data_IF_922723318751
#
_entry.id   IF_922723318751
#
_cell.length_a   1.000
_cell.length_b   1.000
_cell.length_c   1.000
_cell.angle_alpha   90.00
_cell.angle_beta   90.00
_cell.angle_gamma   90.00
#
_symmetry.space_group_name_H-M   'P 1'
#
loop_
_entity.id
_entity.type
_entity.pdbx_description
1 polymer ?
#
# COMPACT_ATOMS: atom_id res chain seq x y z
N UNK A 1 -3.77 59.97 52.49
CA UNK A 1 -3.13 59.17 53.66
C UNK A 1 -2.49 58.05 52.60
N UNK A 2 -0.96 57.97 52.27
CA UNK A 2 0.25 58.21 52.58
C UNK A 2 0.68 56.83 53.47
N UNK A 3 1.97 56.67 52.97
CA UNK A 3 2.78 55.94 53.63
C UNK A 3 3.01 54.79 53.14
N UNK A 4 4.76 54.86 51.55
CA UNK A 4 6.08 54.84 51.86
C UNK A 4 6.83 53.64 52.48
N UNK A 5 7.66 53.56 51.99
CA UNK A 5 8.88 52.71 52.38
C UNK A 5 8.96 50.88 52.94
N UNK A 6 10.19 50.28 52.38
CA UNK A 6 11.52 51.20 52.21
C UNK A 6 11.92 50.11 50.81
N UNK A 7 12.92 50.36 50.15
CA UNK A 7 14.20 49.79 49.08
C UNK A 7 14.86 49.01 50.25
N UNK A 8 14.99 48.10 49.55
CA UNK A 8 16.38 47.55 49.85
C UNK A 8 17.24 46.67 48.41
N UNK A 9 17.69 47.52 47.79
CA UNK A 9 19.03 48.09 46.69
C UNK A 9 19.81 46.83 47.19
N UNK A 10 20.12 45.63 46.43
CA UNK A 10 21.29 44.59 46.18
C UNK A 10 21.72 44.61 44.79
N UNK A 11 22.73 45.47 44.46
CA UNK A 11 23.53 45.55 43.14
C UNK A 11 23.94 43.98 43.09
N UNK A 12 23.78 43.70 41.77
CA UNK A 12 24.58 42.14 41.14
C UNK A 12 23.98 42.22 39.99
N UNK A 13 24.84 43.32 39.25
CA UNK A 13 25.22 42.94 37.72
C UNK A 13 25.77 41.77 37.41
N UNK A 14 25.57 40.56 37.09
CA UNK A 14 25.84 39.92 35.57
C UNK A 14 24.81 39.64 34.46
N UNK A 15 25.30 39.57 33.44
CA UNK A 15 25.16 39.27 31.92
C UNK A 15 24.97 38.24 31.73
N UNK A 16 23.30 37.26 32.14
CA UNK A 16 23.11 36.19 31.85
C UNK A 16 22.31 36.47 30.80
N UNK A 17 22.56 36.51 29.49
CA UNK A 17 22.08 36.43 28.12
C UNK A 17 22.39 35.24 27.36
N UNK A 18 21.90 33.82 28.29
CA UNK A 18 23.01 32.67 27.16
C UNK A 18 22.17 31.42 27.69
N UNK A 19 21.55 31.55 28.86
CA UNK A 19 20.68 30.29 29.61
C UNK A 19 19.26 29.94 28.93
N UNK A 20 18.66 31.20 28.93
CA UNK A 20 17.81 31.12 28.02
C UNK A 20 16.40 30.56 26.67
N UNK A 21 17.95 30.61 25.58
CA UNK A 21 18.01 30.28 24.28
C UNK A 21 17.22 28.87 23.99
N UNK A 22 17.87 27.80 24.79
CA UNK A 22 17.37 26.08 24.75
C UNK A 22 15.88 26.25 24.81
N UNK A 23 15.42 26.57 25.58
CA UNK A 23 13.91 26.40 26.54
C UNK A 23 13.31 27.19 25.12
N UNK A 24 13.08 28.64 24.85
CA UNK A 24 12.41 29.33 23.94
C UNK A 24 12.51 28.89 22.49
N UNK A 25 13.63 28.33 22.18
CA UNK A 25 13.97 26.84 20.95
C UNK A 25 12.80 25.84 21.08
N UNK A 26 12.67 25.11 22.59
CA UNK A 26 11.84 24.20 22.39
C UNK A 26 10.77 24.43 22.66
N UNK A 27 10.16 25.47 23.63
CA UNK A 27 8.86 26.06 23.29
C UNK A 27 8.71 26.33 22.21
N UNK A 28 9.32 26.57 20.95
CA UNK A 28 8.48 26.96 19.98
C UNK A 28 8.42 25.44 18.77
N UNK A 29 9.38 24.17 18.96
CA UNK A 29 9.25 23.37 18.59
C UNK A 29 7.91 22.36 19.25
N UNK A 30 7.64 22.45 20.39
CA UNK A 30 6.47 21.87 21.01
C UNK A 30 5.59 22.43 20.24
N UNK A 31 5.74 23.93 20.22
CA UNK A 31 4.15 24.14 19.29
C UNK A 31 3.76 24.11 17.83
N UNK A 32 5.09 24.10 17.40
CA UNK A 32 4.79 23.10 15.97
C UNK A 32 4.70 22.03 15.82
N UNK A 33 4.75 20.91 16.67
CA UNK A 33 4.67 19.94 16.62
C UNK A 33 2.99 19.31 17.54
N UNK A 34 2.76 20.97 18.20
CA UNK A 34 0.85 20.61 18.07
C UNK A 34 0.19 21.10 17.53
N UNK A 35 0.72 22.19 16.02
CA UNK A 35 0.10 22.39 15.06
C UNK A 35 0.10 21.13 13.93
N UNK A 36 0.87 20.47 13.82
CA UNK A 36 1.29 19.18 12.84
C UNK A 36 0.39 18.13 13.69
N UNK A 37 0.34 17.72 14.82
CA UNK A 37 -0.41 16.73 15.43
C UNK A 37 -1.92 17.38 15.20
N UNK A 38 -2.50 18.70 15.24
CA UNK A 38 -3.85 19.35 15.25
C UNK A 38 -4.39 19.07 12.96
N UNK A 39 -3.20 19.02 12.50
CA UNK A 39 -3.24 19.02 11.05
C UNK A 39 -3.41 17.59 10.74
N UNK A 40 -3.16 16.66 11.59
CA UNK A 40 -2.55 15.25 11.17
C UNK A 40 -4.06 14.78 12.04
N UNK A 41 -4.45 14.84 12.73
CA UNK A 41 -5.90 14.89 13.19
C UNK A 41 -7.35 15.52 12.34
N UNK A 42 -6.79 16.57 11.89
CA UNK A 42 -8.11 17.00 10.73
C UNK A 42 -7.57 16.25 9.75
N UNK A 43 -6.64 15.49 9.09
CA UNK A 43 -6.47 14.78 7.84
C UNK A 43 -7.24 13.64 8.04
N UNK A 44 -7.20 12.97 9.63
CA UNK A 44 -7.24 11.90 9.73
C UNK A 44 -8.94 11.59 9.35
N UNK A 45 -9.58 12.91 10.14
CA UNK A 45 -10.90 12.74 10.34
C UNK A 45 -11.76 13.13 9.29
N UNK A 46 -10.78 13.90 7.81
CA UNK A 46 -11.00 13.66 7.14
C UNK A 46 -11.87 12.91 6.05
N UNK A 47 -10.32 11.54 6.16
CA UNK A 47 -10.73 10.44 5.72
C UNK A 47 -11.01 9.74 6.29
N UNK A 48 -11.75 9.49 7.56
CA UNK A 48 -12.81 8.59 8.43
C UNK A 48 -13.84 9.23 7.74
N UNK A 49 -14.57 10.69 7.52
CA UNK A 49 -15.74 10.87 7.28
C UNK A 49 -15.84 10.40 5.89
N UNK A 50 -14.93 10.39 4.79
CA UNK A 50 -14.95 9.60 3.52
C UNK A 50 -14.92 8.33 3.58
N UNK A 51 -14.94 7.76 4.78
CA UNK A 51 -14.84 6.20 4.31
C UNK A 51 -16.33 5.76 4.69
N UNK A 52 -17.00 6.99 5.87
CA UNK A 52 -18.28 6.68 6.44
C UNK A 52 -19.34 7.48 5.13
N UNK A 53 -18.97 7.96 4.20
CA UNK A 53 -19.86 8.79 3.16
C UNK A 53 -19.87 7.24 2.47
N UNK A 54 -18.63 6.90 2.31
CA UNK A 54 -18.23 4.84 1.17
C UNK A 54 -19.42 4.58 1.66
N UNK A 55 -19.13 4.31 2.82
CA UNK A 55 -20.02 3.44 3.60
C UNK A 55 -21.60 3.49 3.02
N UNK A 56 -21.92 4.60 3.54
CA UNK A 56 -23.69 5.21 3.94
C UNK A 56 -24.04 5.06 2.26
N UNK A 57 -23.24 5.68 1.20
CA UNK A 57 -23.60 5.50 -0.45
C UNK A 57 -24.08 3.69 -0.59
N UNK A 58 -22.76 2.89 -0.17
CA UNK A 58 -23.26 1.92 -0.54
C UNK A 58 -24.32 1.06 0.16
N UNK A 59 -24.41 1.43 1.86
CA UNK A 59 -25.85 0.97 2.33
C UNK A 59 -26.98 1.61 1.68
N UNK A 60 -26.69 3.03 1.18
CA UNK A 60 -28.22 3.27 0.46
C UNK A 60 -28.60 2.35 -0.52
N UNK A 61 -27.33 2.30 -1.71
CA UNK A 61 -27.56 1.50 -2.72
C UNK A 61 -28.44 -0.15 -2.35
N UNK A 62 -27.75 -0.38 -1.33
CA UNK A 62 -27.95 -1.90 -0.66
C UNK A 62 -29.74 -2.09 -0.33
N UNK A 63 -29.72 -1.07 0.46
CA UNK A 63 -31.10 -0.37 1.09
C UNK A 63 -32.66 -0.57 0.00
N UNK A 64 -31.91 0.35 -1.22
CA UNK A 64 -33.29 0.66 -1.86
C UNK A 64 -33.85 -1.17 -2.49
N UNK A 65 -35.04 -1.43 -2.73
CA UNK A 65 -35.73 -2.18 -3.07
C UNK A 65 -35.51 -2.55 -4.28
N UNK A 66 -35.14 -3.53 -4.86
CA UNK A 66 -34.86 -4.09 -6.21
C UNK A 66 -36.19 -4.21 -7.09
N UNK A 67 -36.92 -3.31 -8.03
CA UNK A 67 -38.13 -2.84 -8.59
C UNK A 67 -38.36 -4.55 -9.64
N UNK A 68 -39.16 -5.09 -9.42
CA UNK A 68 -40.33 -5.99 -9.40
C UNK A 68 -40.60 -5.67 -10.63
N UNK A 69 -40.15 -5.80 -11.97
CA UNK A 69 -41.10 -6.25 -12.84
C UNK A 69 -40.30 -6.45 -14.41
N UNK A 70 -40.51 -7.63 -14.97
CA UNK A 70 -39.98 -7.60 -16.23
C UNK A 70 -41.37 -8.00 -16.60
N UNK A 71 -42.10 -7.11 -17.62
CA UNK A 71 -42.83 -7.20 -19.27
C UNK A 71 -41.97 -6.99 -20.20
N UNK A 72 -41.70 -8.20 -20.85
CA UNK A 72 -40.81 -8.25 -21.78
C UNK A 72 -42.02 -8.16 -23.10
N UNK A 73 -42.10 -7.12 -23.90
CA UNK A 73 -43.30 -7.48 -24.91
C UNK A 73 -42.00 -6.52 -25.73
N UNK A 74 -42.33 -7.07 -27.41
CA UNK A 74 -41.35 -7.27 -28.46
C UNK A 74 -41.87 -5.76 -29.82
N UNK A 75 -40.55 -5.63 -29.92
CA UNK A 75 -40.97 -4.76 -30.99
C UNK A 75 -39.72 -3.91 -31.52
N UNK A 76 -39.34 -4.37 -32.76
CA UNK A 76 -37.89 -3.58 -33.71
C UNK A 76 -38.45 -3.02 -35.27
N UNK A 77 -38.07 -2.29 -35.76
CA UNK A 77 -36.62 -1.60 -35.23
C UNK A 77 -36.25 -0.64 -36.13
N UNK A 78 -35.20 0.38 -35.04
CA UNK A 78 -34.38 1.42 -35.91
C UNK A 78 -33.51 2.12 -35.10
N UNK A 79 -32.39 2.38 -35.28
CA UNK A 79 -31.81 4.10 -35.36
C UNK A 79 -30.62 3.38 -34.04
N UNK A 80 -29.30 3.75 -34.12
CA UNK A 80 -28.36 4.46 -34.00
C UNK A 80 -27.37 4.63 -32.34
N UNK A 81 -26.82 4.35 -32.25
CA UNK A 81 -25.35 4.47 -31.55
C UNK A 81 -24.92 3.17 -30.40
N UNK A 82 -23.83 2.67 -30.63
CA UNK A 82 -22.50 2.02 -29.69
C UNK A 82 -22.14 3.07 -28.76
N UNK A 83 -21.36 2.28 -27.12
CA UNK A 83 -20.94 1.30 -27.15
C UNK A 83 -20.87 0.57 -25.77
N UNK A 84 -20.67 -0.84 -26.27
CA UNK A 84 -20.03 -1.76 -24.98
C UNK A 84 -19.48 -1.49 -23.65
N UNK A 85 -20.00 -2.08 -22.68
CA UNK A 85 -19.10 -2.33 -21.48
C UNK A 85 -19.04 -3.77 -21.46
N UNK A 86 -17.74 -4.24 -21.59
CA UNK A 86 -17.92 -5.71 -21.49
C UNK A 86 -17.66 -6.05 -19.84
N UNK A 87 -18.60 -7.00 -19.29
CA UNK A 87 -18.63 -7.60 -18.16
C UNK A 87 -18.18 -8.74 -18.76
N UNK A 88 -16.98 -8.75 -17.86
CA UNK A 88 -16.01 -10.35 -17.63
C UNK A 88 -16.83 -10.87 -16.30
N UNK A 89 -16.79 -12.38 -16.60
CA UNK A 89 -17.83 -13.22 -15.72
C UNK A 89 -16.31 -13.80 -15.15
N UNK A 90 -16.53 -13.38 -13.60
CA UNK A 90 -15.56 -14.56 -12.99
C UNK A 90 -15.92 -15.96 -12.50
N UNK A 91 -14.81 -16.72 -13.04
CA UNK A 91 -15.08 -18.25 -13.37
C UNK A 91 -15.19 -18.30 -11.90
N UNK A 92 -16.30 -19.60 -10.97
CA UNK A 92 -16.02 -20.48 -10.00
C UNK A 92 -14.99 -21.56 -10.89
N UNK A 93 -13.83 -22.10 -9.53
CA UNK A 93 -13.73 -23.19 -9.58
C UNK A 93 -13.72 -23.90 -8.13
N UNK A 94 -14.58 -25.06 -8.56
CA UNK A 94 -14.57 -25.63 -7.12
C UNK A 94 -13.27 -26.88 -6.51
N UNK A 95 -13.77 -27.31 -5.31
CA UNK A 95 -12.62 -28.17 -5.07
C UNK A 95 -12.50 -29.61 -5.64
N UNK A 96 -11.48 -30.22 -5.90
CA UNK A 96 -11.37 -31.60 -5.89
C UNK A 96 -10.28 -32.00 -4.47
N UNK A 97 -9.91 -32.80 -3.65
CA UNK A 97 -9.80 -33.89 -2.93
C UNK A 97 -9.45 -34.75 -3.83
N UNK A 98 -8.07 -35.17 -3.98
CA UNK A 98 -7.68 -36.94 -3.73
C UNK A 98 -6.23 -36.81 -3.31
N UNK A 99 -6.00 -38.22 -2.88
CA UNK A 99 -5.02 -38.86 -1.76
C UNK A 99 -3.69 -39.02 -2.43
N UNK A 100 -2.96 -38.81 -2.61
CA UNK A 100 -1.34 -39.59 -1.55
C UNK A 100 -1.39 -41.26 -2.26
N UNK A 101 0.37 -41.80 -2.55
CA UNK A 101 0.61 -42.47 -2.22
C UNK A 101 2.80 -42.40 -2.24
N UNK A 102 3.88 -42.01 -1.67
CA UNK A 102 4.62 -42.74 -1.66
C UNK A 102 5.62 -42.87 -2.81
N UNK A 103 6.97 -42.33 -2.55
CA UNK A 103 8.31 -43.56 -2.06
C UNK A 103 9.86 -42.39 -2.24
N UNK A 104 10.59 -42.30 -1.55
CA UNK A 104 11.89 -41.92 -1.58
C UNK A 104 12.26 -43.10 -2.63
N UNK A 105 14.22 -43.10 -3.19
CA UNK A 105 14.99 -43.15 -2.10
C UNK A 105 16.12 -42.41 -2.70
N UNK A 106 17.02 -42.44 -1.12
CA UNK A 106 18.60 -41.64 -1.34
C UNK A 106 19.92 -42.03 -2.04
N UNK A 107 20.81 -41.09 -2.16
CA UNK A 107 21.93 -41.34 -1.97
C UNK A 107 22.82 -40.41 -1.19
N UNK A 108 24.02 -40.77 -0.40
CA UNK A 108 24.96 -40.12 0.32
C UNK A 108 26.04 -39.88 -0.40
N UNK A 109 27.22 -39.38 0.51
CA UNK A 109 28.64 -39.10 0.32
C UNK A 109 29.38 -37.94 0.10
N UNK A 110 30.23 -37.03 0.45
CA UNK A 110 30.81 -37.51 1.86
C UNK A 110 31.24 -35.73 1.68
N UNK A 111 32.50 -35.30 2.59
CA UNK A 111 33.03 -34.76 3.15
C UNK A 111 34.07 -33.94 2.70
N UNK A 112 34.32 -33.10 2.57
CA UNK A 112 35.98 -32.36 2.93
C UNK A 112 36.27 -31.00 3.52
N UNK A 113 37.08 -31.46 4.56
CA UNK A 113 37.62 -30.14 5.36
C UNK A 113 38.28 -28.51 4.99
N UNK A 114 38.32 -27.47 6.02
CA UNK A 114 39.03 -26.64 5.83
C UNK A 114 38.65 -25.10 6.27
N UNK A 115 39.04 -24.58 7.72
CA UNK A 115 39.49 -24.11 8.83
C UNK A 115 39.85 -22.54 8.40
N UNK A 116 39.37 -21.55 8.63
CA UNK A 116 40.17 -20.70 9.71
C UNK A 116 39.90 -19.27 10.21
N UNK A 117 39.45 -19.32 11.56
CA UNK A 117 39.85 -18.21 12.25
C UNK A 117 39.82 -16.62 12.20
N UNK A 118 38.77 -15.99 13.24
CA UNK A 118 39.03 -15.25 14.03
C UNK A 118 37.69 -14.45 14.49
N UNK A 119 37.33 -14.58 15.34
CA UNK A 119 36.61 -13.40 16.27
C UNK A 119 37.47 -12.97 17.52
N UNK A 120 37.45 -11.52 17.87
CA UNK A 120 37.69 -11.50 19.19
C UNK A 120 37.18 -9.67 19.37
N UNK A 121 36.81 -9.79 20.66
CA UNK A 121 36.37 -8.66 21.57
C UNK A 121 35.73 -9.24 22.71
N UNK A 122 35.33 -8.05 23.48
CA UNK A 122 36.43 -8.32 24.69
C UNK A 122 35.57 -8.78 26.34
N UNK A 123 36.28 -9.22 27.30
CA UNK A 123 35.84 -9.13 28.86
C UNK A 123 35.26 -7.73 29.32
N UNK A 124 34.18 -8.46 30.47
CA UNK A 124 34.10 -7.72 31.76
C UNK A 124 33.37 -8.62 32.74
N UNK A 125 33.23 -9.37 33.44
CA UNK A 125 33.09 -9.11 34.94
C UNK A 125 31.43 -8.85 34.90
N UNK A 126 30.47 -8.87 35.87
CA UNK A 126 30.52 -9.75 36.81
C UNK A 126 29.34 -10.29 37.72
N UNK A 127 29.44 -11.73 37.64
CA UNK A 127 28.11 -12.32 38.52
C UNK A 127 28.67 -13.48 39.03
N UNK A 128 28.89 -13.33 40.46
CA UNK A 128 29.41 -14.83 41.11
C UNK A 128 27.98 -16.02 41.10
N UNK A 129 29.35 -16.88 41.08
CA UNK A 129 29.09 -18.38 41.53
C UNK A 129 28.31 -18.81 42.64
N UNK A 130 27.13 -19.01 42.60
CA UNK A 130 26.46 -19.75 43.82
C UNK A 130 26.50 -21.08 43.43
N UNK A 131 27.23 -21.75 44.02
CA UNK A 131 27.35 -23.25 44.22
C UNK A 131 28.95 -23.65 45.07
N UNK A 132 28.62 -24.05 45.96
CA UNK A 132 29.63 -25.42 47.02
C UNK A 132 29.88 -24.24 48.43
N UNK A 133 29.51 -24.85 48.98
CA UNK A 133 28.88 -26.38 50.01
C UNK A 133 28.65 -25.67 51.48
N UNK A 134 27.50 -26.60 51.41
CA UNK A 134 26.58 -26.76 52.31
C UNK A 134 27.68 -27.54 53.37
N UNK A 135 28.25 -27.27 54.48
CA UNK A 135 28.80 -29.00 55.65
C UNK A 135 27.96 -29.52 55.47
N UNK A 136 27.89 -31.15 55.20
CA UNK A 136 27.14 -31.87 55.31
C UNK A 136 26.67 -31.77 56.88
N UNK A 137 25.35 -32.38 57.03
CA UNK A 137 25.07 -32.39 58.72
C UNK A 137 25.83 -32.78 59.67
N UNK A 138 26.38 -34.21 58.81
CA UNK A 138 27.20 -34.77 59.29
C UNK A 138 28.65 -34.48 59.34
N UNK A 139 29.21 -33.57 59.13
CA UNK A 139 30.76 -32.59 59.08
C UNK A 139 30.36 -31.76 60.70
N UNK A 140 29.15 -31.55 61.05
CA UNK A 140 28.67 -30.49 61.84
C UNK A 140 28.69 -31.33 62.87
N UNK A 141 28.27 -32.63 62.94
CA UNK A 141 27.90 -33.24 64.10
C UNK A 141 29.03 -33.59 64.51
N UNK A 142 30.11 -34.26 63.52
CA UNK A 142 31.43 -34.71 64.37
C UNK A 142 32.60 -33.55 65.10
N UNK A 143 32.13 -32.79 64.16
CA UNK A 143 32.60 -31.10 64.83
C UNK A 143 32.62 -31.15 66.67
N UNK A 144 31.21 -31.16 66.64
CA UNK A 144 30.34 -31.06 67.89
C UNK A 144 30.72 -32.34 69.05
N UNK A 145 30.88 -33.34 68.22
CA UNK A 145 31.40 -34.80 69.38
C UNK A 145 32.90 -34.70 69.42
N UNK A 146 33.26 -33.98 68.38
CA UNK A 146 35.27 -33.86 68.75
C UNK A 146 35.24 -32.98 70.16
N UNK A 147 34.40 -32.03 69.81
CA UNK A 147 34.49 -30.83 70.88
C UNK A 147 33.58 -31.19 72.12
N UNK A 148 32.91 -31.87 72.38
CA UNK A 148 32.44 -32.62 73.48
C UNK A 148 33.60 -33.77 74.33
N UNK A 149 33.91 -33.93 73.48
CA UNK A 149 34.87 -35.15 74.17
C UNK A 149 36.28 -34.64 75.04
N UNK A 150 36.52 -32.89 74.44
CA UNK A 150 37.35 -32.59 74.52
C UNK A 150 37.09 -31.87 76.05
N UNK A 151 35.97 -31.99 76.75
CA UNK A 151 35.24 -31.30 78.20
C UNK A 151 35.55 -32.37 78.86
N UNK A 152 35.34 -33.51 78.81
CA UNK A 152 35.33 -34.70 80.38
C UNK A 152 36.84 -34.91 80.49
N UNK A 153 37.87 -34.49 80.44
CA UNK A 153 38.95 -34.61 81.15
C UNK A 153 39.40 -33.60 82.08
N UNK A 154 38.14 -33.25 83.51
CA UNK A 154 38.28 -32.96 84.38
C UNK A 154 38.87 -33.77 85.32
N UNK A 155 40.39 -34.13 85.52
CA UNK A 155 40.72 -34.45 86.78
C UNK A 155 40.35 -34.22 88.14
N UNK A 156 39.66 -35.47 88.08
CA UNK A 156 39.27 -34.96 90.06
C UNK A 156 40.54 -35.30 90.99
N UNK A 157 41.01 -34.26 90.87
CA UNK A 157 41.99 -33.89 92.07
C UNK A 157 41.32 -34.02 93.37
N UNK A 158 41.30 -35.15 93.97
CA UNK A 158 40.61 -35.35 95.35
C UNK A 158 41.79 -34.63 96.28
N UNK A 159 41.71 -33.68 96.63
CA UNK A 159 42.76 -32.56 97.12
C UNK A 159 42.20 -32.97 98.84
N UNK A 160 42.81 -34.31 99.42
CA UNK A 160 42.68 -34.47 100.65
C UNK A 160 42.96 -33.37 101.69
N UNK A 161 41.88 -33.34 102.50
CA UNK A 161 42.05 -32.19 103.56
C UNK A 161 42.80 -32.16 104.48
N UNK A 162 44.14 -31.75 104.63
CA UNK A 162 44.94 -32.03 105.65
C UNK A 162 44.26 -32.15 107.39
N UNK A 163 43.94 -33.56 107.80
CA UNK A 163 43.97 -33.57 109.03
C UNK A 163 45.04 -33.45 110.00
N UNK A 164 45.29 -32.01 110.63
CA UNK A 164 45.62 -31.71 111.47
C UNK A 164 44.65 -31.60 112.69
N UNK A 165 45.49 -32.20 113.84
CA UNK A 165 44.22 -31.91 115.42
C UNK A 165 45.13 -31.00 116.17
N UNK A 166 44.14 -29.29 115.95
CA UNK A 166 44.14 -28.70 117.43
C UNK A 166 43.96 -27.53 116.53
N UNK A 167 42.25 -27.73 116.53
CA UNK A 167 41.77 -25.84 116.56
C UNK A 167 40.59 -26.81 117.16
N UNK A 168 39.97 -25.88 118.27
CA UNK A 168 38.85 -26.43 118.76
C UNK A 168 37.56 -26.00 117.72
N UNK A 169 36.22 -27.14 118.19
CA UNK A 169 35.21 -27.43 117.43
C UNK A 169 34.48 -25.99 117.34
N UNK A 170 34.64 -25.01 117.68
CA UNK A 170 34.03 -23.43 117.82
C UNK A 170 34.94 -22.53 116.47
N UNK A 171 36.13 -23.17 116.26
CA UNK A 171 37.21 -22.77 115.06
C UNK A 171 36.55 -23.00 113.61
N UNK A 172 36.17 -24.59 113.70
CA UNK A 172 35.83 -25.06 112.77
C UNK A 172 34.52 -25.12 112.32
N UNK A 173 33.35 -24.65 112.76
CA UNK A 173 32.50 -23.79 113.07
C UNK A 173 32.11 -22.69 112.32
N UNK A 174 33.08 -21.60 112.68
CA UNK A 174 33.22 -20.67 112.05
C UNK A 174 33.77 -20.81 110.59
N UNK A 175 34.64 -21.58 110.61
CA UNK A 175 34.70 -21.62 108.72
C UNK A 175 33.93 -22.43 108.05
N UNK A 176 33.23 -23.11 108.59
CA UNK A 176 32.30 -23.70 108.26
C UNK A 176 30.84 -22.92 107.64
N UNK A 177 30.86 -21.51 108.57
CA UNK A 177 29.71 -20.90 108.04
C UNK A 177 30.21 -19.97 107.42
N UNK A 178 31.75 -19.46 107.00
CA UNK A 178 32.34 -18.52 105.95
C UNK A 178 31.50 -19.44 105.02
N UNK A 179 32.10 -20.44 104.86
CA UNK A 179 32.20 -21.31 103.39
C UNK A 179 30.81 -21.20 102.79
N UNK A 180 29.59 -21.77 103.97
CA UNK A 180 28.50 -21.87 103.41
C UNK A 180 27.49 -20.18 103.39
N UNK A 181 27.86 -19.29 103.90
CA UNK A 181 28.04 -17.94 103.35
C UNK A 181 28.25 -17.54 101.71
N UNK A 182 30.00 -17.95 101.65
CA UNK A 182 30.35 -17.89 100.26
C UNK A 182 29.67 -18.31 99.48
N UNK A 183 29.52 -19.42 99.56
CA UNK A 183 28.56 -20.42 98.61
C UNK A 183 27.08 -20.04 98.87
N UNK A 184 26.20 -19.63 99.88
CA UNK A 184 25.30 -19.06 99.40
C UNK A 184 25.27 -17.15 98.62
N UNK A 185 26.57 -16.57 98.81
CA UNK A 185 26.31 -15.62 97.77
C UNK A 185 26.88 -15.62 96.73
N UNK A 186 27.40 -17.25 96.42
CA UNK A 186 28.31 -17.48 94.69
C UNK A 186 26.86 -17.90 93.83
N UNK A 187 25.80 -18.55 94.74
CA UNK A 187 24.52 -19.10 94.30
C UNK A 187 23.46 -17.96 94.05
N UNK A 188 23.56 -17.04 95.13
CA UNK A 188 22.63 -15.46 94.94
C UNK A 188 23.06 -14.87 93.31
N UNK A 189 24.43 -15.01 93.29
CA UNK A 189 25.35 -14.30 92.25
C UNK A 189 25.03 -15.04 90.57
N UNK A 190 25.49 -16.39 91.02
CA UNK A 190 24.83 -17.27 89.77
C UNK A 190 23.28 -17.24 89.64
N UNK A 191 22.18 -17.09 90.27
CA UNK A 191 21.67 -17.56 90.25
C UNK A 191 20.36 -15.43 89.41
N UNK A 192 21.32 -14.10 90.15
CA UNK A 192 21.57 -13.32 89.20
C UNK A 192 21.66 -13.38 87.63
N UNK A 193 22.88 -13.74 87.80
CA UNK A 193 23.63 -14.44 86.51
C UNK A 193 22.83 -14.77 85.20
N UNK A 194 22.17 -16.14 85.82
CA UNK A 194 21.14 -16.83 85.35
C UNK A 194 20.02 -16.20 84.86
N UNK A 195 19.20 -15.26 85.56
CA UNK A 195 18.04 -14.03 85.36
C UNK A 195 18.25 -12.99 84.05
N UNK A 196 19.57 -12.75 84.41
CA UNK A 196 20.20 -12.00 83.29
C UNK A 196 20.13 -12.70 81.93
N UNK A 197 20.92 -13.53 82.11
CA UNK A 197 21.06 -14.64 80.60
C UNK A 197 19.46 -15.17 80.29
N UNK A 198 18.56 -15.44 81.04
CA UNK A 198 17.44 -15.65 80.22
C UNK A 198 16.59 -14.46 80.08
N UNK A 199 16.73 -13.79 80.57
CA UNK A 199 16.00 -12.27 80.09
C UNK A 199 16.49 -11.83 78.79
N UNK A 200 18.35 -12.03 78.81
CA UNK A 200 18.51 -11.52 77.16
C UNK A 200 18.57 -12.47 75.85
N UNK A 201 18.28 -14.07 76.59
CA UNK A 201 17.65 -14.94 75.90
C UNK A 201 15.75 -14.62 75.10
N UNK A 202 15.28 -14.04 76.06
CA UNK A 202 14.10 -13.77 75.53
C UNK A 202 14.14 -12.53 74.95
N UNK A 203 14.97 -11.78 74.66
CA UNK A 203 14.98 -10.21 73.73
C UNK A 203 15.78 -11.22 72.51
N UNK A 204 16.12 -11.63 72.83
CA UNK A 204 16.84 -12.74 71.11
C UNK A 204 16.08 -13.38 70.92
N UNK A 205 15.02 -14.81 71.52
CA UNK A 205 14.21 -14.92 70.73
C UNK A 205 13.09 -14.35 70.24
N UNK A 206 12.55 -12.81 71.04
CA UNK A 206 11.78 -12.35 70.30
C UNK A 206 12.44 -11.05 69.00
N UNK A 207 13.50 -10.96 69.28
CA UNK A 207 14.34 -11.17 67.89
C UNK A 207 13.89 -11.49 66.56
N UNK A 208 14.37 -13.21 66.99
CA UNK A 208 14.54 -13.79 65.73
C UNK A 208 12.66 -13.99 65.61
N UNK A 209 12.10 -13.91 66.09
CA UNK A 209 11.00 -14.15 65.58
C UNK A 209 10.59 -12.63 64.36
N UNK A 210 10.60 -11.50 65.14
CA UNK A 210 10.33 -10.40 64.26
C UNK A 210 11.33 -10.67 62.91
N UNK A 211 12.39 -11.13 63.04
CA UNK A 211 13.15 -11.31 61.72
C UNK A 211 12.72 -12.37 60.73
N UNK A 212 12.24 -13.39 61.38
CA UNK A 212 11.40 -14.65 60.32
C UNK A 212 10.15 -13.89 60.36
N UNK A 213 9.02 -13.09 60.45
CA UNK A 213 8.28 -12.40 60.19
C UNK A 213 8.66 -11.91 59.17
N UNK A 214 9.67 -10.65 59.39
CA UNK A 214 10.28 -9.87 58.36
C UNK A 214 10.42 -10.48 56.91
N UNK A 215 11.04 -11.49 57.12
CA UNK A 215 11.49 -12.78 55.75
C UNK A 215 10.83 -12.74 54.93
N UNK A 216 9.64 -13.54 56.10
CA UNK A 216 8.33 -14.25 55.62
C UNK A 216 7.58 -13.25 54.64
N UNK A 217 7.69 -11.58 55.09
CA UNK A 217 6.65 -10.67 54.28
C UNK A 217 7.78 -10.57 53.07
N UNK A 218 8.80 -10.20 53.20
CA UNK A 218 9.98 -10.21 52.03
C UNK A 218 9.39 -11.11 51.45
N UNK A 219 9.67 -12.40 51.16
CA UNK A 219 9.82 -13.39 50.60
C UNK A 219 8.36 -13.20 49.58
N UNK A 220 7.13 -12.84 50.62
CA UNK A 220 6.03 -12.63 49.61
C UNK A 220 5.97 -11.47 48.81
N UNK A 221 6.32 -10.68 49.46
CA UNK A 221 6.95 -9.39 48.22
C UNK A 221 7.76 -9.86 47.03
N UNK A 222 8.45 -10.03 47.40
CA UNK A 222 9.74 -10.30 46.17
C UNK A 222 8.88 -11.40 45.00
N UNK A 223 8.08 -12.70 45.36
CA UNK A 223 7.74 -13.66 44.55
C UNK A 223 6.64 -13.21 43.72
N UNK A 224 5.66 -11.73 44.64
CA UNK A 224 4.68 -10.77 43.56
C UNK A 224 5.33 -9.79 42.86
N UNK A 225 6.53 -9.55 43.04
CA UNK A 225 7.35 -8.77 42.07
C UNK A 225 8.01 -9.52 41.13
N UNK A 226 8.20 -10.59 41.30
CA UNK A 226 8.66 -11.72 40.15
C UNK A 226 7.97 -12.38 39.67
N UNK A 227 6.80 -12.24 39.70
CA UNK A 227 4.97 -12.81 38.66
C UNK A 227 5.07 -11.23 38.14
N UNK A 228 4.82 -10.60 38.59
CA UNK A 228 4.79 -8.89 37.74
C UNK A 228 5.58 -8.94 36.53
N UNK A 229 7.47 -9.08 37.10
CA UNK A 229 8.25 -9.01 36.01
C UNK A 229 7.61 -9.89 34.74
N UNK A 230 8.00 -10.98 35.35
CA UNK A 230 7.53 -11.97 33.99
C UNK A 230 5.98 -11.58 32.93
N UNK A 231 5.09 -11.18 33.89
CA UNK A 231 3.47 -10.96 33.17
C UNK A 231 4.28 -9.65 32.01
N UNK A 232 4.97 -8.52 32.29
CA UNK A 232 5.56 -7.30 31.72
C UNK A 232 6.61 -7.85 30.68
N UNK A 233 6.85 -8.56 31.07
CA UNK A 233 8.24 -9.48 30.05
C UNK A 233 7.24 -10.04 29.22
N UNK A 234 6.14 -10.63 29.26
CA UNK A 234 5.38 -10.98 28.46
C UNK A 234 4.74 -10.76 27.48
N UNK A 235 4.00 -9.73 28.24
CA UNK A 235 3.88 -8.71 27.32
C UNK A 235 4.68 -7.70 26.80
N UNK A 236 5.53 -7.38 26.60
CA UNK A 236 6.85 -6.71 26.06
C UNK A 236 6.60 -7.68 24.80
N UNK A 237 7.34 -8.48 25.01
CA UNK A 237 7.30 -10.04 23.90
C UNK A 237 6.39 -9.61 23.02
N UNK A 238 5.19 -9.97 23.25
CA UNK A 238 3.68 -10.01 22.56
C UNK A 238 3.82 -9.18 21.72
N UNK A 239 4.19 -7.70 21.93
CA UNK A 239 3.97 -6.40 21.70
C UNK A 239 4.65 -6.75 20.88
N UNK A 240 6.01 -6.82 20.93
CA UNK A 240 6.93 -7.13 20.17
C UNK A 240 6.71 -8.00 18.77
N UNK A 241 6.47 -9.31 18.89
CA UNK A 241 5.69 -10.16 18.10
C UNK A 241 4.56 -9.63 17.54
N UNK A 242 3.72 -8.71 17.84
CA UNK A 242 2.94 -8.05 17.22
C UNK A 242 3.72 -6.97 16.27
N UNK A 243 4.79 -6.09 16.61
CA UNK A 243 4.66 -5.18 15.98
C UNK A 243 5.87 -5.86 14.44
N UNK A 244 6.97 -7.39 14.68
CA UNK A 244 7.32 -7.24 13.77
C UNK A 244 6.46 -8.06 12.41
N UNK A 245 4.84 -8.69 13.06
CA UNK A 245 4.28 -9.01 11.80
C UNK A 245 3.11 -8.41 11.20
N UNK A 246 2.90 -6.81 11.68
CA UNK A 246 2.41 -5.36 11.47
C UNK A 246 3.40 -5.35 10.35
N UNK A 247 4.83 -5.11 10.79
CA UNK A 247 5.85 -4.90 9.56
C UNK A 247 6.12 -5.47 8.59
N UNK A 248 5.95 -7.01 8.74
CA UNK A 248 5.96 -7.75 7.81
C UNK A 248 4.41 -7.78 6.84
N UNK A 249 3.58 -7.70 6.78
CA UNK A 249 2.27 -6.73 6.68
C UNK A 249 2.70 -5.99 5.69
N UNK A 250 2.98 -5.09 6.26
CA UNK A 250 3.56 -3.18 5.41
C UNK A 250 3.97 -3.86 4.09
N UNK A 251 5.53 -4.47 4.50
CA UNK A 251 6.51 -4.62 3.80
C UNK A 251 5.45 -5.64 2.37
N UNK A 252 4.66 -6.39 2.74
CA UNK A 252 4.01 -7.10 1.88
C UNK A 252 3.03 -6.11 0.91
N UNK A 253 2.58 -5.39 1.62
CA UNK A 253 1.95 -4.27 1.05
C UNK A 253 2.45 -3.70 0.02
N UNK A 254 3.52 -3.13 0.24
CA UNK A 254 4.10 -2.44 -0.35
C UNK A 254 4.58 -2.95 -1.50
N UNK A 255 4.99 -3.92 -1.40
CA UNK A 255 5.76 -5.13 -3.15
C UNK A 255 4.00 -5.00 -3.51
N UNK A 256 3.27 -4.92 -3.07
CA UNK A 256 1.82 -5.50 -4.11
C UNK A 256 1.59 -4.35 -4.41
N UNK A 257 1.36 -3.10 -4.03
CA UNK A 257 1.13 -1.74 -4.36
C UNK A 257 2.35 -1.49 -5.33
N UNK A 258 3.87 -1.87 -5.14
CA UNK A 258 4.59 -1.73 -6.23
C UNK A 258 4.23 -2.83 -7.52
N UNK A 259 3.85 -3.71 -7.14
CA UNK A 259 3.45 -4.76 -8.34
C UNK A 259 2.29 -3.74 -9.28
N UNK A 260 1.68 -3.93 -8.36
CA UNK A 260 0.18 -3.05 -8.98
C UNK A 260 0.49 -1.79 -9.84
N UNK A 261 1.29 -1.00 -9.58
CA UNK A 261 1.99 0.14 -10.34
C UNK A 261 2.33 -0.24 -11.15
N UNK A 262 3.77 -1.22 -11.53
CA UNK A 262 4.01 -1.57 -12.68
C UNK A 262 3.35 -2.43 -13.57
N UNK A 263 2.25 -2.97 -13.64
CA UNK A 263 1.21 -3.72 -13.75
C UNK A 263 0.67 -2.42 -14.60
N UNK A 264 -0.12 -1.49 -13.86
CA UNK A 264 -0.78 -0.36 -14.12
C UNK A 264 -0.24 0.53 -15.68
N UNK A 265 1.57 0.79 -15.41
CA UNK A 265 2.24 1.21 -16.64
C UNK A 265 2.21 0.84 -17.33
N UNK A 266 2.74 -0.82 -17.41
CA UNK A 266 2.39 -2.00 -18.94
C UNK A 266 0.85 -1.91 -19.30
N UNK A 267 -0.24 -2.15 -18.96
CA UNK A 267 -1.79 -1.84 -19.03
C UNK A 267 -1.37 -0.09 -20.06
N UNK A 268 -1.50 0.51 -19.28
CA UNK A 268 -1.00 2.45 -19.82
C UNK A 268 -0.53 2.24 -21.12
N UNK A 269 0.79 1.55 -21.36
CA UNK A 269 1.48 1.35 -22.17
C UNK A 269 0.98 0.79 -23.83
N UNK A 270 0.46 -0.69 -23.14
CA UNK A 270 -0.25 -1.72 -24.15
C UNK A 270 -1.93 -0.01 -24.82
N UNK A 271 -2.38 0.31 -23.63
CA UNK A 271 -3.52 0.97 -24.21
C UNK A 271 -3.29 2.27 -24.95
N UNK A 272 -1.92 2.52 -25.13
CA UNK A 272 -1.68 3.79 -25.77
C UNK A 272 -1.10 3.35 -27.12
N UNK A 273 -0.60 2.03 -27.31
CA UNK A 273 -0.40 1.35 -28.81
C UNK A 273 -1.64 1.13 -29.00
N UNK A 274 -3.00 0.81 -28.44
CA UNK A 274 -3.91 0.21 -28.83
C UNK A 274 -4.43 1.63 -29.68
N UNK A 275 -4.60 2.48 -28.96
CA UNK A 275 -5.09 3.59 -29.22
C UNK A 275 -4.56 4.37 -30.36
N UNK A 276 -3.16 4.65 -30.37
CA UNK A 276 -2.30 5.12 -32.07
C UNK A 276 -3.12 3.93 -33.27
N UNK A 277 -3.23 2.69 -32.78
CA UNK A 277 -3.36 1.95 -34.42
C UNK A 277 -4.94 2.12 -34.20
N UNK A 278 -5.92 2.22 -33.52
CA UNK A 278 -7.27 2.89 -33.78
C UNK A 278 -7.31 3.92 -34.37
N UNK A 279 -7.11 5.53 -34.04
CA UNK A 279 -6.53 6.88 -34.43
C UNK A 279 -6.61 6.25 -35.84
N UNK A 280 -5.41 5.53 -36.06
CA UNK A 280 -4.88 5.50 -37.90
C UNK A 280 -5.91 4.43 -38.60
N UNK A 281 -6.50 3.59 -38.05
CA UNK A 281 -7.54 3.05 -38.45
C UNK A 281 -8.63 3.60 -38.80
N UNK A 282 -9.15 4.45 -38.21
CA UNK A 282 -10.19 5.80 -37.91
C UNK A 282 -10.26 6.72 -39.37
N UNK A 283 -8.63 7.26 -39.21
CA UNK A 283 -8.39 8.02 -40.15
C UNK A 283 -8.38 7.27 -41.59
N UNK A 284 -7.93 6.27 -42.05
CA UNK A 284 -8.22 5.23 -43.10
C UNK A 284 -9.80 5.32 -43.16
N UNK A 285 -10.25 4.73 -42.49
CA UNK A 285 -11.91 4.98 -42.58
C UNK A 285 -12.32 5.93 -43.60
N UNK A 286 -11.82 7.02 -42.66
CA UNK A 286 -12.41 8.49 -42.86
C UNK A 286 -12.10 8.86 -44.27
N UNK A 287 -10.42 8.50 -44.36
CA UNK A 287 -9.92 8.56 -46.14
C UNK A 287 -10.70 8.52 -47.21
N UNK A 288 -11.04 6.87 -46.45
CA UNK A 288 -11.55 5.89 -47.89
C UNK A 288 -13.50 6.73 -48.24
N UNK A 289 -14.00 7.16 -46.83
CA UNK A 289 -15.51 7.45 -47.08
C UNK A 289 -15.18 8.92 -48.09
N UNK A 290 -14.42 9.60 -47.84
CA UNK A 290 -14.03 10.97 -48.48
C UNK A 290 -13.61 10.93 -50.41
N UNK A 291 -12.47 9.48 -50.55
CA UNK A 291 -13.01 9.25 -51.99
C UNK A 291 -14.32 8.62 -52.26
N UNK A 292 -14.56 7.64 -52.11
CA UNK A 292 -16.00 6.83 -52.24
C UNK A 292 -16.94 8.84 -52.69
N UNK A 293 -17.25 9.17 -51.49
CA UNK A 293 -17.89 10.58 -51.85
C UNK A 293 -17.42 11.01 -53.09
N UNK A 294 -16.42 11.48 -52.87
CA UNK A 294 -15.53 12.26 -54.39
C UNK A 294 -15.80 11.30 -55.69
N UNK A 295 -15.46 10.16 -55.79
CA UNK A 295 -15.71 9.09 -56.85
C UNK A 295 -17.12 8.97 -57.24
N UNK A 296 -18.24 8.93 -56.22
CA UNK A 296 -19.91 9.07 -56.58
C UNK A 296 -19.91 10.95 -57.24
N UNK A 297 -19.08 11.51 -56.59
CA UNK A 297 -19.60 13.15 -57.36
C UNK A 297 -18.69 13.11 -58.81
N UNK A 298 -17.93 12.89 -58.70
CA UNK A 298 -17.21 12.54 -60.36
C UNK A 298 -17.93 11.95 -61.40
N UNK A 299 -18.62 10.71 -60.63
CA UNK A 299 -19.23 9.78 -61.11
C UNK A 299 -20.44 10.26 -61.71
N UNK A 300 -21.37 11.76 -60.87
CA UNK A 300 -22.56 11.86 -61.36
C UNK A 300 -22.15 13.08 -62.36
N UNK A 301 -21.08 14.23 -62.01
CA UNK A 301 -20.47 15.08 -62.83
C UNK A 301 -20.10 14.46 -64.30
N UNK A 302 -19.85 13.36 -64.59
CA UNK A 302 -19.60 13.15 -65.87
C UNK A 302 -20.99 12.50 -66.34
N UNK A 303 -21.55 11.78 -66.06
CA UNK A 303 -23.13 11.19 -66.51
C UNK A 303 -23.33 12.62 -66.71
N UNK A 304 -23.46 13.62 -65.98
CA UNK A 304 -24.42 14.99 -66.53
C UNK A 304 -23.37 15.73 -67.72
N UNK A 305 -22.32 15.89 -67.74
CA UNK A 305 -21.46 16.38 -68.24
C UNK A 305 -21.63 15.35 -70.23
N UNK A 306 -22.19 13.80 -70.00
CA UNK A 306 -22.04 12.72 -71.18
C UNK A 306 -23.80 13.18 -71.81
N UNK A 307 -24.24 13.78 -71.16
CA UNK A 307 -25.69 14.00 -70.93
C UNK A 307 -25.55 15.34 -71.78
N UNK A 308 -25.56 16.51 -71.24
CA UNK A 308 -25.43 17.77 -71.71
C UNK A 308 -24.46 17.56 -73.48
N UNK A 309 -23.64 16.92 -73.37
CA UNK A 309 -22.63 16.40 -74.58
C UNK A 309 -23.66 15.70 -75.83
N UNK A 310 -24.44 15.17 -75.56
CA UNK A 310 -25.45 13.84 -76.07
C UNK A 310 -26.64 15.21 -76.65
N UNK A 311 -27.08 15.63 -75.53
CA UNK A 311 -27.96 16.74 -75.85
C UNK A 311 -27.59 17.64 -77.13
N UNK A 312 -26.35 18.37 -77.05
CA UNK A 312 -25.70 19.33 -77.79
C UNK A 312 -25.49 18.47 -79.23
N UNK A 313 -24.72 17.54 -79.24
CA UNK A 313 -24.77 16.76 -80.62
C UNK A 313 -25.95 16.32 -81.42
N UNK A 314 -27.03 15.77 -80.79
CA UNK A 314 -28.50 15.79 -81.30
C UNK A 314 -29.05 16.89 -81.65
N UNK A 315 -29.50 18.21 -80.85
CA UNK A 315 -29.16 19.71 -81.08
C UNK A 315 -29.01 19.88 -82.96
N UNK A 316 -27.52 20.06 -82.75
CA UNK A 316 -26.39 19.90 -84.12
C UNK A 316 -26.89 19.33 -84.99
N UNK A 317 -26.93 18.05 -84.88
CA UNK A 317 -27.39 16.80 -86.06
C UNK A 317 -28.84 16.67 -86.47
N UNK A 318 -29.82 17.76 -85.92
CA UNK A 318 -30.99 18.44 -86.20
C UNK A 318 -31.35 19.29 -86.90
N UNK A 319 -30.03 20.27 -86.81
CA UNK A 319 -30.13 21.25 -87.58
C UNK A 319 -29.12 21.22 -88.96
N UNK A 320 -28.22 20.18 -88.95
CA UNK A 320 -27.83 19.51 -89.92
C UNK A 320 -28.41 18.92 -91.09
N UNK A 321 -28.99 17.92 -90.53
CA UNK A 321 -30.36 17.11 -91.35
C UNK A 321 -31.52 18.47 -92.04
N UNK A 322 -31.86 19.04 -91.34
CA UNK A 322 -32.44 20.68 -92.16
C UNK A 322 -31.53 21.13 -93.04
N UNK A 323 -30.63 21.78 -92.61
CA UNK A 323 -29.87 22.18 -93.89
C UNK A 323 -29.48 21.43 -94.89
N UNK A 324 -29.19 20.20 -95.05
CA UNK A 324 -29.21 18.75 -95.80
C UNK A 324 -30.92 18.71 -96.86
N UNK A 325 -31.66 18.95 -95.68
CA UNK A 325 -32.64 19.02 -96.68
C UNK A 325 -33.45 20.02 -97.30
N UNK A 326 -33.04 21.50 -97.35
CA UNK A 326 -33.35 22.28 -97.11
C UNK A 326 -32.05 22.56 -98.40
N UNK A 327 -31.13 22.50 -98.50
CA UNK A 327 -29.73 22.22 -99.69
C UNK A 327 -30.42 21.09 -100.81
N UNK A 328 -30.95 19.85 -100.26
CA UNK A 328 -31.60 18.93 -101.32
C UNK A 328 -32.90 19.94 -101.98
N UNK A 329 -34.23 20.67 -100.98
CA UNK A 329 -34.83 21.24 -102.23
C UNK A 329 -34.11 22.51 -102.71
N UNK A 330 -33.08 22.96 -102.71
CA UNK A 330 -32.71 23.88 -103.06
C UNK A 330 -32.14 23.57 -104.75
N UNK A 331 -31.31 22.31 -104.87
CA UNK A 331 -31.20 21.09 -105.87
C UNK A 331 -32.34 21.32 -106.73
N UNK A 332 -33.08 20.43 -106.20
CA UNK A 332 -34.45 20.24 -106.68
C UNK A 332 -35.01 21.33 -108.04
N UNK A 333 -35.25 22.37 -107.01
CA UNK A 333 -35.75 23.75 -107.70
C UNK A 333 -34.82 23.87 -108.76
N UNK A 334 -33.45 24.07 -108.69
CA UNK A 334 -32.35 24.63 -109.90
C UNK A 334 -32.43 23.71 -110.63
N UNK A 335 -32.83 22.27 -110.83
CA UNK A 335 -33.18 21.24 -111.69
C UNK A 335 -34.45 21.57 -112.77
N UNK A 336 -35.62 21.86 -112.07
CA UNK A 336 -36.41 22.83 -112.10
C UNK A 336 -36.15 23.64 -113.37
N UNK A 337 -35.69 24.50 -112.88
CA UNK A 337 -35.16 25.90 -113.66
C UNK A 337 -34.19 25.55 -114.87
N UNK A 338 -33.62 24.32 -114.52
CA UNK A 338 -32.57 24.19 -115.67
C UNK A 338 -33.35 23.76 -117.04
N UNK A 339 -34.51 23.03 -116.71
CA UNK A 339 -35.85 22.26 -117.48
C UNK A 339 -36.14 23.19 -118.24
N UNK A 340 -36.75 24.30 -117.33
CA UNK A 340 -37.85 25.45 -117.86
C UNK A 340 -36.96 26.32 -119.00
N UNK A 341 -35.32 26.88 -118.49
CA UNK A 341 -34.56 27.20 -119.56
C UNK A 341 -34.49 26.50 -120.59
N UNK A 342 -33.90 25.75 -120.77
CA UNK A 342 -33.91 24.15 -121.54
C UNK A 342 -35.07 24.79 -123.00
N UNK A 343 -36.49 24.38 -122.47
CA UNK A 343 -37.46 24.38 -123.02
C UNK A 343 -37.44 25.90 -123.60
N UNK A 344 -37.50 27.11 -122.71
CA UNK A 344 -37.54 28.29 -123.08
C UNK A 344 -36.48 28.58 -124.42
N UNK A 345 -35.29 28.43 -124.46
CA UNK A 345 -34.05 28.15 -125.55
C UNK A 345 -34.67 27.25 -126.76
N UNK A 346 -35.12 26.32 -126.18
CA UNK A 346 -35.84 25.69 -127.65
C UNK A 346 -36.88 26.47 -128.30
N UNK A 347 -37.70 26.98 -127.43
CA UNK A 347 -38.77 27.59 -128.35
C UNK A 347 -38.40 29.34 -129.06
N UNK A 348 -37.31 29.81 -127.80
CA UNK A 348 -36.59 30.85 -128.74
C UNK A 348 -35.87 30.62 -130.09
N UNK A 349 -35.50 29.53 -130.34
CA UNK A 349 -34.53 29.24 -131.39
C UNK A 349 -35.44 29.07 -132.29
N UNK A 350 -36.61 28.12 -132.21
CA UNK A 350 -37.59 28.08 -132.86
C UNK A 350 -38.16 29.23 -133.53
N UNK A 351 -38.67 30.09 -132.95
CA UNK A 351 -38.97 31.71 -132.98
C UNK A 351 -37.81 32.16 -133.75
N UNK A 352 -36.49 32.61 -133.50
CA UNK A 352 -35.64 33.02 -134.59
C UNK A 352 -35.76 32.12 -135.99
N UNK A 353 -35.54 30.84 -136.03
CA UNK A 353 -35.91 30.15 -137.11
C UNK A 353 -36.81 30.76 -138.32
N UNK A 354 -38.00 30.48 -137.32
CA UNK A 354 -39.21 31.31 -138.01
C UNK A 354 -38.74 32.97 -138.54
N UNK A 355 -38.40 33.50 -137.64
CA UNK A 355 -38.24 34.78 -138.38
C UNK A 355 -37.37 34.85 -138.91
N UNK A 356 -36.29 34.56 -139.48
CA UNK A 356 -35.21 33.86 -140.30
C UNK A 356 -36.35 33.37 -142.00
N UNK A 357 -36.66 32.40 -141.67
CA UNK A 357 -38.04 32.05 -143.15
C UNK A 357 -38.80 32.92 -143.17
N UNK A 358 -39.49 34.08 -142.05
CA UNK A 358 -39.89 35.10 -142.32
C UNK A 358 -39.38 36.22 -143.33
N UNK A 359 -38.35 37.00 -142.57
CA UNK A 359 -37.56 37.84 -143.56
C UNK A 359 -36.98 37.08 -144.88
N UNK A 360 -36.48 35.75 -144.83
CA UNK A 360 -36.47 35.17 -146.63
C UNK A 360 -37.80 35.23 -147.34
N UNK A 361 -38.68 34.93 -146.81
CA UNK A 361 -39.84 35.03 -147.21
C UNK A 361 -40.40 36.23 -147.99
N UNK A 362 -40.37 37.53 -147.56
CA UNK A 362 -40.57 38.63 -147.18
C UNK A 362 -39.54 39.48 -148.50
N UNK A 363 -38.28 38.78 -148.14
CA UNK A 363 -37.41 39.15 -149.43
C UNK A 363 -37.68 38.66 -151.28
N UNK A 364 -38.45 37.45 -151.28
CA UNK A 364 -38.78 36.66 -152.36
C UNK A 364 -39.74 37.46 -152.67
N UNK A 365 -40.57 37.59 -151.63
CA UNK A 365 -42.13 38.65 -152.42
C UNK A 365 -41.23 40.13 -152.93
N UNK A 366 -40.41 41.00 -152.17
CA UNK A 366 -39.97 42.01 -152.61
C UNK A 366 -39.03 41.87 -153.76
N UNK A 367 -38.63 40.73 -154.09
CA UNK A 367 -37.87 40.54 -155.85
C UNK A 367 -38.83 40.42 -156.71
N UNK A 368 -40.51 40.80 -156.63
CA UNK A 368 -41.01 41.17 -157.84
C UNK A 368 -41.50 42.65 -157.99
N UNK A 369 -40.86 43.18 -157.67
CA UNK A 369 -41.10 44.65 -157.40
C UNK A 369 -39.57 45.49 -158.32
N UNK A 370 -39.87 45.33 -159.85
CA UNK A 370 -38.58 46.31 -160.40
C UNK A 370 -40.08 46.56 -161.67
#
# INVERSE_FOLDING_TARGET
MGSRKAVVKMSGTAPCGALNQPALSLMAKEQQYLRMNAELEAKTAAVVRQAEEVMRDQNYILSKPIPNNLDCDFEDPSSITTPKKTFLQQAGVKAVRKKVPTTSPNTAEVWRDGEDLRAARPRSAVAADLTTEDPSLETTILHLEEKLEGFCQEEVVEEALPTEDSIGSEAQIRVLKAKLRIMQEELDRLSHDYSKKDDENGKLCSRIKELEEERSRLQKTANLQQTHMEKHRALAEESGRRCDALQAQVAGLQKEVEGSKRAQKQAAGHHNTVEVRLNRALEEVERLKAQLNNMKQLSKDRTKEVHLSKENLLAENKVLKKQREELILAFKKQLKLIDILKRQKMHFEAAKMLSFTEEEFMKALDWGKS
#
